data_IF_340924814576
#
_entry.id   IF_340924814576
#
_cell.length_a   1.000
_cell.length_b   1.000
_cell.length_c   1.000
_cell.angle_alpha   90.00
_cell.angle_beta   90.00
_cell.angle_gamma   90.00
#
_symmetry.space_group_name_H-M   'P 1'
#
loop_
_entity.id
_entity.type
_entity.pdbx_description
1 polymer ?
#
# COMPACT_ATOMS: atom_id res chain seq x y z
N UNK A 1 26.43 -4.73 10.71
CA UNK A 1 26.10 -6.04 9.70
C UNK A 1 25.81 -5.61 8.15
N UNK A 2 26.65 -6.53 7.51
CA UNK A 2 26.80 -6.29 5.68
C UNK A 2 25.72 -7.21 5.01
N UNK A 3 24.97 -6.88 4.12
CA UNK A 3 24.27 -7.60 3.25
C UNK A 3 24.75 -9.33 2.72
N UNK A 4 26.19 -9.56 2.48
CA UNK A 4 26.49 -10.86 2.58
C UNK A 4 26.49 -11.68 3.63
N UNK A 5 27.00 -11.24 4.99
CA UNK A 5 26.55 -11.91 6.24
C UNK A 5 25.07 -12.40 6.47
N UNK A 6 24.00 -11.54 6.08
CA UNK A 6 22.82 -11.49 6.33
C UNK A 6 22.04 -13.15 5.34
N UNK A 7 22.86 -13.01 3.99
CA UNK A 7 23.00 -14.18 3.20
C UNK A 7 23.08 -14.96 3.13
N UNK A 8 24.60 -14.93 3.43
CA UNK A 8 25.16 -16.41 4.14
C UNK A 8 24.35 -16.97 5.23
N UNK A 9 24.10 -16.36 6.43
CA UNK A 9 23.36 -17.11 7.57
C UNK A 9 21.94 -17.53 6.97
N UNK A 10 21.15 -16.84 6.37
CA UNK A 10 19.64 -17.27 5.81
C UNK A 10 19.79 -18.29 4.37
N UNK A 11 20.89 -18.22 3.81
CA UNK A 11 20.36 -19.04 2.47
C UNK A 11 21.25 -20.14 2.58
N UNK A 12 21.55 -20.82 3.73
CA UNK A 12 21.96 -22.11 4.39
C UNK A 12 20.85 -23.15 4.64
N UNK A 13 19.71 -21.97 5.17
CA UNK A 13 18.87 -22.95 5.54
C UNK A 13 17.44 -23.07 4.45
N UNK A 14 17.43 -22.33 3.83
CA UNK A 14 16.66 -21.89 2.55
C UNK A 14 17.38 -21.30 1.07
N UNK A 15 16.59 -22.55 0.10
CA UNK A 15 16.93 -21.32 -0.94
C UNK A 15 16.87 -20.05 -1.55
N UNK A 16 17.43 -19.22 -2.59
CA UNK A 16 17.35 -17.94 -2.64
C UNK A 16 15.95 -17.57 -3.09
N UNK A 17 15.67 -18.37 -3.71
CA UNK A 17 14.42 -18.22 -4.34
C UNK A 17 13.34 -18.16 -3.48
N UNK A 18 13.62 -18.82 -2.21
CA UNK A 18 12.13 -19.12 -0.94
C UNK A 18 12.23 -17.39 -0.49
N UNK A 19 13.05 -16.41 -0.76
CA UNK A 19 13.11 -15.36 0.30
C UNK A 19 12.95 -14.06 -0.62
N UNK A 20 12.46 -13.00 0.28
CA UNK A 20 11.83 -12.18 -0.10
C UNK A 20 12.67 -10.99 0.41
N UNK A 21 13.35 -10.00 0.16
CA UNK A 21 13.72 -9.19 0.62
C UNK A 21 12.88 -7.32 0.33
N UNK A 22 11.99 -7.10 1.09
CA UNK A 22 10.69 -6.19 1.50
C UNK A 22 11.42 -5.02 1.90
N UNK A 23 11.66 -3.55 1.68
CA UNK A 23 11.78 -2.77 2.07
C UNK A 23 10.27 -2.02 2.78
N UNK A 24 10.93 -1.65 3.83
CA UNK A 24 9.31 -1.35 4.48
C UNK A 24 9.61 0.20 5.65
N UNK A 25 8.65 0.83 6.03
CA UNK A 25 9.01 1.83 6.97
C UNK A 25 8.10 0.99 8.09
N UNK A 26 9.52 0.95 9.36
CA UNK A 26 8.87 -0.20 10.12
C UNK A 26 8.90 0.99 11.67
N UNK A 27 9.87 2.21 11.36
CA UNK A 27 9.86 3.04 12.83
C UNK A 27 9.10 4.39 12.14
N UNK A 28 7.98 4.58 13.08
CA UNK A 28 7.65 5.69 13.10
C UNK A 28 7.26 6.57 13.74
N UNK A 29 7.84 8.29 13.61
CA UNK A 29 8.21 9.26 14.48
C UNK A 29 6.73 9.86 14.98
N UNK A 30 6.98 10.35 16.70
CA UNK A 30 5.23 10.83 16.97
C UNK A 30 4.75 11.91 15.93
N UNK A 31 3.77 12.10 15.26
CA UNK A 31 3.02 12.74 14.64
C UNK A 31 3.83 12.18 13.27
N UNK A 32 4.19 11.32 12.79
CA UNK A 32 4.78 10.88 11.09
C UNK A 32 3.84 11.57 9.99
N UNK A 33 2.23 11.38 10.15
CA UNK A 33 1.47 12.08 9.32
C UNK A 33 1.91 13.59 8.77
N UNK A 34 2.18 14.61 9.79
CA UNK A 34 2.29 15.78 9.99
C UNK A 34 3.72 15.54 9.07
N UNK A 35 4.74 14.69 9.45
CA UNK A 35 5.77 14.62 8.59
C UNK A 35 6.18 14.48 7.05
N UNK A 36 5.35 13.67 7.24
CA UNK A 36 5.60 12.82 5.50
C UNK A 36 4.68 13.21 5.11
N UNK A 37 3.56 14.53 5.49
CA UNK A 37 2.82 15.43 4.87
C UNK A 37 3.89 16.31 4.13
N UNK A 38 5.18 16.23 4.52
CA UNK A 38 6.19 17.33 3.49
C UNK A 38 7.31 16.57 3.00
N UNK A 39 7.05 14.84 2.78
CA UNK A 39 7.74 14.32 2.60
C UNK A 39 7.06 13.47 1.24
N UNK A 40 6.57 13.73 0.12
CA UNK A 40 5.41 13.38 -0.78
C UNK A 40 5.77 11.85 -0.88
N UNK A 41 6.87 11.22 -1.17
CA UNK A 41 7.47 10.30 -1.16
C UNK A 41 7.29 9.46 -0.58
N UNK A 42 7.17 9.88 0.79
CA UNK A 42 7.39 8.90 1.90
C UNK A 42 6.02 8.31 2.48
N UNK A 43 5.38 9.57 2.37
CA UNK A 43 3.68 9.48 2.80
C UNK A 43 3.32 8.43 1.55
N UNK A 44 3.47 8.30 0.12
CA UNK A 44 2.72 7.66 -1.00
C UNK A 44 3.55 6.24 -0.37
N UNK A 45 4.76 6.53 -0.20
CA UNK A 45 4.96 4.68 -0.10
C UNK A 45 4.59 4.23 1.21
N UNK A 46 4.48 5.18 1.90
CA UNK A 46 3.78 4.23 3.67
C UNK A 46 2.37 4.15 3.33
N UNK A 47 1.44 4.77 2.29
CA UNK A 47 0.58 4.69 1.53
C UNK A 47 0.32 3.19 1.45
N UNK A 48 0.87 2.98 0.29
CA UNK A 48 1.16 1.78 0.06
C UNK A 48 1.05 0.57 0.60
N UNK A 49 2.52 1.29 1.52
CA UNK A 49 2.43 -0.44 2.16
C UNK A 49 1.16 -0.33 3.24
N UNK A 50 0.79 0.84 3.85
CA UNK A 50 -0.46 0.19 4.50
C UNK A 50 -1.63 -0.67 3.74
N UNK A 51 -1.87 0.30 2.75
CA UNK A 51 -2.82 -0.21 2.12
C UNK A 51 -2.71 -1.88 1.40
N UNK A 52 -1.43 -2.39 0.93
CA UNK A 52 -1.02 -3.87 0.58
C UNK A 52 -1.13 -4.61 2.21
N UNK A 53 -1.08 -4.22 3.37
CA UNK A 53 -1.76 -5.04 4.05
C UNK A 53 -3.17 -5.21 4.39
N UNK A 54 -3.60 -4.21 4.31
CA UNK A 54 -5.04 -4.42 4.92
C UNK A 54 -5.70 -4.90 3.37
N UNK A 55 -5.09 -5.09 2.12
CA UNK A 55 -5.59 -5.91 1.56
C UNK A 55 -6.04 -6.89 1.64
N UNK A 56 -4.21 -7.37 2.19
CA UNK A 56 -4.42 -9.02 2.05
C UNK A 56 -4.56 -9.53 3.80
N UNK A 57 -4.61 -8.32 4.88
CA UNK A 57 -4.81 -9.45 5.76
C UNK A 57 -6.43 -8.88 6.80
N UNK A 58 -6.84 -7.60 5.85
CA UNK A 58 -8.17 -7.45 7.02
C UNK A 58 -9.30 -6.84 5.68
N UNK A 59 -9.33 -6.71 4.37
CA UNK A 59 -10.04 -6.48 3.62
C UNK A 59 -11.42 -7.39 3.79
N UNK A 60 -11.37 -8.82 3.92
CA UNK A 60 -12.64 -9.65 3.71
C UNK A 60 -13.13 -9.28 5.04
N UNK A 61 -13.06 -9.04 6.33
CA UNK A 61 -13.22 -8.94 7.50
C UNK A 61 -13.54 -7.44 7.85
N UNK A 62 -13.50 -6.50 7.60
CA UNK A 62 -14.17 -5.13 7.42
C UNK A 62 -15.39 -4.97 7.22
N UNK A 63 -16.04 -4.04 8.02
CA UNK A 63 -17.42 -3.88 7.54
C UNK A 63 -17.47 -3.32 6.27
N UNK A 64 -18.44 -3.89 5.06
CA UNK A 64 -18.33 -3.60 4.04
C UNK A 64 -18.55 -1.74 3.80
N UNK A 65 -19.15 -1.07 4.17
CA UNK A 65 -18.96 0.68 4.40
C UNK A 65 -17.97 0.85 4.67
N UNK A 66 -17.20 0.46 5.13
CA UNK A 66 -15.38 0.93 5.50
C UNK A 66 -14.75 0.53 4.22
N UNK A 67 -14.57 -0.80 4.04
CA UNK A 67 -14.35 -1.23 2.65
C UNK A 67 -14.62 -0.85 1.13
N UNK A 68 -15.66 -0.22 1.25
CA UNK A 68 -16.12 0.42 0.20
C UNK A 68 -15.61 1.99 0.29
N UNK A 69 -16.24 2.71 1.49
CA UNK A 69 -15.24 4.07 1.52
C UNK A 69 -13.54 3.93 1.12
N UNK A 70 -12.94 2.93 1.50
CA UNK A 70 -11.78 3.12 1.39
C UNK A 70 -11.32 2.63 -0.29
N UNK A 71 -12.21 1.88 -0.57
CA UNK A 71 -11.83 1.53 -2.00
C UNK A 71 -11.92 2.90 -2.93
N UNK A 72 -13.22 3.81 -2.41
CA UNK A 72 -13.94 4.71 -3.44
C UNK A 72 -12.60 5.74 -3.33
N UNK A 73 -11.65 5.85 -1.89
CA UNK A 73 -10.47 6.75 -1.86
C UNK A 73 -9.10 6.51 -2.61
N UNK A 74 -9.31 5.04 -2.80
CA UNK A 74 -8.13 4.45 -3.91
C UNK A 74 -8.69 5.37 -5.07
N UNK A 75 -9.79 4.63 -5.79
CA UNK A 75 -10.13 5.18 -7.25
C UNK A 75 -9.96 6.90 -7.09
N UNK A 76 -10.51 7.41 -6.05
CA UNK A 76 -10.07 8.77 -6.40
C UNK A 76 -8.26 9.62 -6.02
N UNK A 77 -7.45 8.26 -5.23
CA UNK A 77 -6.46 8.73 -5.76
C UNK A 77 -5.57 7.91 -6.53
N UNK A 78 -5.96 7.04 -7.32
CA UNK A 78 -5.14 6.80 -8.68
C UNK A 78 -5.64 7.31 -10.13
N UNK A 79 -7.43 8.11 -9.77
CA UNK A 79 -7.94 9.04 -11.15
C UNK A 79 -8.10 10.52 -10.47
N UNK A 80 -6.28 10.58 -10.35
CA UNK A 80 -6.53 12.49 -9.99
C UNK A 80 -7.16 13.03 -10.52
N UNK A 81 -7.14 13.27 -11.99
CA UNK A 81 -7.06 13.78 -13.28
C UNK A 81 -8.88 13.39 -13.55
N UNK A 82 -9.37 12.49 -13.22
CA UNK A 82 -11.19 12.16 -13.57
C UNK A 82 -11.48 13.16 -12.58
N UNK A 83 -13.11 13.45 -12.99
CA UNK A 83 -13.74 14.48 -12.95
C UNK A 83 -14.88 13.86 -11.67
N UNK A 84 -14.98 14.62 -10.89
CA UNK A 84 -15.42 13.80 -9.61
C UNK A 84 -17.11 12.87 -10.19
N UNK A 85 -17.74 13.57 -10.82
CA UNK A 85 -18.81 12.73 -10.86
C UNK A 85 -19.22 12.13 -12.52
N UNK A 86 -17.62 11.70 -12.50
CA UNK A 86 -16.91 10.73 -13.75
C UNK A 86 -17.55 9.52 -14.26
N UNK A 87 -17.68 8.78 -12.40
CA UNK A 87 -18.05 7.52 -12.65
C UNK A 87 -19.99 7.29 -12.46
N UNK A 88 -20.68 8.50 -12.41
CA UNK A 88 -22.37 8.67 -12.37
C UNK A 88 -22.89 8.09 -13.87
N UNK A 89 -21.68 7.51 -14.58
CA UNK A 89 -21.92 7.06 -16.09
C UNK A 89 -21.64 5.94 -16.40
N UNK A 90 -22.57 4.79 -16.68
CA UNK A 90 -22.35 3.73 -16.46
C UNK A 90 -21.23 2.89 -17.03
N UNK A 91 -20.61 3.54 -18.48
CA UNK A 91 -19.61 3.35 -19.55
C UNK A 91 -18.27 3.55 -18.40
N UNK A 92 -18.28 4.49 -17.64
CA UNK A 92 -16.76 4.88 -17.14
C UNK A 92 -16.46 3.99 -15.95
N UNK A 93 -17.71 2.97 -15.02
CA UNK A 93 -17.43 2.47 -14.52
C UNK A 93 -17.19 1.00 -15.01
N UNK A 94 -17.73 0.51 -16.10
CA UNK A 94 -17.52 -0.66 -16.95
C UNK A 94 -15.97 -0.72 -17.51
N UNK A 95 -15.31 0.46 -17.23
CA UNK A 95 -13.76 0.69 -17.84
C UNK A 95 -13.10 0.25 -16.17
N UNK A 96 -13.61 0.27 -15.14
CA UNK A 96 -12.53 -0.05 -14.09
C UNK A 96 -12.62 -1.35 -13.76
N UNK A 97 -14.25 -1.62 -14.00
CA UNK A 97 -13.85 -3.53 -14.14
C UNK A 97 -12.83 -4.25 -14.74
#
# INVERSE_FOLDING_TARGET
MGVSRVRERYELLHPQDEWRYELRIRYLPKGFLNHFSEDKPTLNYFYHQVKSDYMLEVADRVDQDIALKLGCLEIRRFFREMRGNALDKKSNYELLE
#
